data_IF_653187828652
#
_entry.id   IF_653187828652
#
_cell.length_a   1.000
_cell.length_b   1.000
_cell.length_c   1.000
_cell.angle_alpha   90.00
_cell.angle_beta   90.00
_cell.angle_gamma   90.00
#
_symmetry.space_group_name_H-M   'P 1'
#
loop_
_entity.id
_entity.type
_entity.pdbx_description
1 polymer ?
#
# COMPACT_ATOMS: atom_id res chain seq x y z
N UNK A 1 4.25 -6.47 -17.32
CA UNK A 1 2.79 -6.11 -17.25
C UNK A 1 2.69 -5.05 -16.66
N UNK A 2 1.45 -4.33 -17.26
CA UNK A 2 0.43 -3.16 -16.27
C UNK A 2 0.14 -3.29 -15.22
N UNK A 3 0.63 -4.34 -14.34
CA UNK A 3 0.31 -4.61 -13.04
C UNK A 3 1.34 -5.30 -12.75
N UNK A 4 1.93 -4.78 -11.49
CA UNK A 4 2.99 -5.84 -11.00
C UNK A 4 2.05 -5.92 -9.34
N UNK A 5 3.18 -6.82 -8.39
CA UNK A 5 2.61 -7.06 -7.07
C UNK A 5 3.58 -6.10 -6.04
N UNK A 6 4.29 -5.35 -6.95
CA UNK A 6 5.78 -4.60 -5.62
C UNK A 6 4.77 -3.44 -5.24
N UNK A 7 4.88 -2.79 -4.29
CA UNK A 7 4.35 -1.55 -3.60
C UNK A 7 5.18 -0.76 -2.90
N UNK A 8 5.56 0.42 -2.60
CA UNK A 8 5.63 1.23 -1.31
C UNK A 8 5.15 1.16 -0.01
N UNK A 9 6.31 0.94 1.05
CA UNK A 9 5.82 1.66 2.54
C UNK A 9 4.93 2.15 2.42
N UNK A 10 5.15 3.48 2.32
CA UNK A 10 4.22 4.60 2.58
C UNK A 10 2.20 4.69 2.05
N UNK A 11 2.63 3.63 0.73
CA UNK A 11 1.42 3.25 0.29
C UNK A 11 0.60 2.56 1.39
N UNK A 12 1.09 1.39 1.74
CA UNK A 12 0.65 0.37 2.55
C UNK A 12 0.39 1.08 3.77
N UNK A 13 1.38 2.15 4.58
CA UNK A 13 0.95 3.01 5.76
C UNK A 13 -0.60 4.19 5.25
N UNK A 14 -0.69 4.48 3.89
CA UNK A 14 -1.86 5.52 3.57
C UNK A 14 -2.87 4.53 3.44
N UNK A 15 -2.74 3.35 2.66
CA UNK A 15 -4.21 2.33 2.23
C UNK A 15 -4.44 1.98 4.03
N UNK A 16 -3.84 1.51 5.07
CA UNK A 16 -4.03 1.49 6.22
C UNK A 16 -4.52 2.38 7.09
N UNK A 17 -3.91 3.53 7.19
CA UNK A 17 -4.88 5.13 7.73
C UNK A 17 -5.65 5.53 6.93
N UNK A 18 -6.33 5.42 5.48
CA UNK A 18 -7.29 4.98 5.05
C UNK A 18 -9.13 4.19 4.99
N UNK A 19 -8.33 2.97 4.70
CA UNK A 19 -9.28 2.11 4.81
C UNK A 19 -9.58 0.95 5.83
N UNK A 20 -8.40 1.20 7.31
CA UNK A 20 -7.96 0.40 8.12
C UNK A 20 -6.97 -0.83 7.72
N UNK A 21 -6.89 -1.93 8.69
CA UNK A 21 -6.22 -2.96 8.47
C UNK A 21 -7.30 -4.10 9.33
N UNK A 22 -6.94 -4.86 8.82
CA UNK A 22 -7.53 -6.56 9.85
C UNK A 22 -6.35 -7.55 9.68
N UNK A 23 -6.22 -8.26 10.98
CA UNK A 23 -5.50 -9.09 11.43
C UNK A 23 -5.23 -9.99 10.46
N UNK A 24 -4.45 -11.00 10.65
CA UNK A 24 -4.28 -11.89 9.58
C UNK A 24 -5.33 -13.27 9.93
N UNK A 25 -5.36 -13.03 10.94
CA UNK A 25 -6.56 -14.48 11.80
C UNK A 25 -8.06 -14.18 10.81
N UNK A 26 -8.16 -12.72 10.68
CA UNK A 26 -9.55 -12.06 10.19
C UNK A 26 -9.59 -12.16 8.87
N UNK A 27 -8.05 -12.25 8.11
CA UNK A 27 -8.20 -11.97 6.53
C UNK A 27 -6.97 -13.12 6.08
N UNK A 28 -7.03 -14.40 6.54
CA UNK A 28 -5.87 -15.13 6.29
C UNK A 28 -5.42 -15.06 4.89
N UNK A 29 -3.59 -14.83 4.20
CA UNK A 29 -3.24 -15.02 3.01
C UNK A 29 -4.04 -16.23 2.39
N UNK A 30 -4.56 -16.02 0.96
CA UNK A 30 -5.01 -16.92 -0.10
C UNK A 30 -3.52 -17.56 -0.85
N UNK A 31 -4.26 -18.58 -1.39
CA UNK A 31 -3.08 -18.95 -2.25
C UNK A 31 -2.80 -18.10 -3.62
N UNK A 32 -3.45 -16.89 -3.84
CA UNK A 32 -3.19 -16.05 -4.62
C UNK A 32 -2.64 -14.53 -3.98
N UNK A 33 -2.55 -14.47 -2.64
CA UNK A 33 -1.83 -13.19 -1.73
C UNK A 33 -0.48 -14.03 -1.84
N UNK A 34 -0.04 -15.17 -1.66
CA UNK A 34 1.22 -15.88 -1.66
C UNK A 34 1.96 -15.52 -3.10
N UNK A 35 1.40 -16.27 -4.17
CA UNK A 35 1.54 -15.88 -5.72
C UNK A 35 -0.03 -15.23 -6.54
N UNK A 36 0.57 -13.80 -6.70
CA UNK A 36 -0.11 -13.24 -7.16
C UNK A 36 -0.33 -13.00 -8.74
N UNK A 37 0.70 -14.08 -9.47
CA UNK A 37 0.99 -14.31 -10.92
C UNK A 37 -0.94 -14.34 -12.11
N UNK A 38 -1.48 -14.80 -11.28
CA UNK A 38 -2.59 -15.31 -11.86
C UNK A 38 -3.53 -14.26 -11.87
N UNK A 39 -4.11 -13.75 -10.50
CA UNK A 39 -4.90 -12.84 -10.29
C UNK A 39 -4.18 -11.33 -11.19
N UNK A 40 -3.19 -11.33 -10.89
CA UNK A 40 -2.62 -10.09 -12.04
C UNK A 40 -2.75 -10.13 -13.35
N UNK A 41 -2.59 -11.13 -14.10
CA UNK A 41 -3.18 -11.53 -15.28
C UNK A 41 -4.57 -11.22 -15.66
N UNK A 42 -5.55 -12.07 -14.48
CA UNK A 42 -7.12 -11.38 -14.82
C UNK A 42 -7.30 -9.92 -15.15
N UNK A 43 -6.76 -9.34 -13.80
CA UNK A 43 -6.79 -7.67 -13.46
C UNK A 43 -6.49 -7.41 -14.71
N UNK A 44 -5.31 -7.40 -15.71
CA UNK A 44 -4.68 -7.06 -16.44
C UNK A 44 -5.68 -7.03 -17.61
N UNK A 45 -6.18 -8.40 -18.07
CA UNK A 45 -7.20 -8.54 -18.99
C UNK A 45 -7.97 -7.85 -18.96
N UNK A 46 -9.29 -7.77 -17.60
CA UNK A 46 -10.02 -6.93 -17.49
C UNK A 46 -9.84 -5.06 -17.64
N UNK A 47 -8.45 -4.69 -16.99
CA UNK A 47 -8.53 -3.51 -16.86
C UNK A 47 -7.98 -2.92 -18.79
N UNK A 48 -7.29 -3.78 -19.39
CA UNK A 48 -6.89 -4.05 -21.15
C UNK A 48 -8.78 -3.50 -21.54
N UNK A 49 -9.63 -4.40 -21.44
CA UNK A 49 -10.20 -4.76 -22.13
C UNK A 49 -11.49 -3.03 -22.01
N UNK A 50 -11.52 -3.07 -20.51
CA UNK A 50 -11.69 -1.32 -20.09
C UNK A 50 -11.04 0.06 -20.82
N UNK A 51 -9.71 -0.40 -21.01
CA UNK A 51 -9.36 0.79 -21.21
C UNK A 51 -9.54 0.84 -22.64
N UNK A 52 -9.51 0.15 -23.90
CA UNK A 52 -10.57 -0.10 -24.86
C UNK A 52 -11.79 0.62 -24.93
N UNK A 53 -12.63 -0.33 -24.40
CA UNK A 53 -13.79 0.38 -24.81
C UNK A 53 -13.92 2.18 -23.77
N UNK A 54 -13.26 2.71 -22.83
CA UNK A 54 -13.12 3.47 -22.46
C UNK A 54 -12.01 4.84 -23.53
N UNK A 55 -11.47 4.43 -24.28
CA UNK A 55 -11.24 5.19 -25.58
C UNK A 55 -12.01 4.95 -26.72
N UNK A 56 -12.24 3.99 -26.71
CA UNK A 56 -14.23 3.97 -28.13
C UNK A 56 -15.26 5.22 -27.69
N UNK A 57 -15.79 5.02 -26.35
CA UNK A 57 -16.36 6.10 -25.79
C UNK A 57 -16.36 7.58 -25.27
N UNK A 58 -15.18 7.77 -25.78
CA UNK A 58 -14.51 9.41 -25.40
C UNK A 58 -14.15 9.58 -26.60
N UNK A 59 -13.80 8.83 -28.07
CA UNK A 59 -13.54 9.43 -29.32
C UNK A 59 -14.77 9.49 -30.10
N UNK A 60 -16.22 8.75 -29.85
CA UNK A 60 -16.95 8.89 -30.00
C UNK A 60 -17.91 9.90 -29.48
N UNK A 61 -17.33 10.55 -28.51
CA UNK A 61 -18.42 11.66 -27.33
C UNK A 61 -18.95 11.37 -26.57
N UNK A 62 -19.31 10.34 -26.10
CA UNK A 62 -19.86 9.26 -25.10
C UNK A 62 -19.26 9.22 -23.67
N UNK A 63 -20.39 9.21 -22.51
CA UNK A 63 -19.72 9.32 -21.63
C UNK A 63 -19.13 8.06 -20.85
N UNK A 64 -18.00 8.33 -20.85
CA UNK A 64 -16.93 7.54 -19.87
C UNK A 64 -17.55 6.65 -18.33
N UNK A 65 -18.47 7.34 -18.05
CA UNK A 65 -18.10 6.40 -16.48
C UNK A 65 -19.39 5.35 -16.12
N UNK A 66 -20.23 5.12 -17.01
CA UNK A 66 -20.64 3.83 -16.64
C UNK A 66 -19.54 2.83 -16.91
N UNK A 67 -19.02 2.90 -18.03
CA UNK A 67 -17.54 1.76 -18.30
C UNK A 67 -16.68 1.92 -17.09
N UNK A 68 -16.49 3.25 -16.89
CA UNK A 68 -15.68 2.87 -15.48
C UNK A 68 -15.89 2.32 -14.50
N UNK A 69 -17.37 2.30 -14.03
CA UNK A 69 -18.25 1.97 -12.98
C UNK A 69 -18.28 0.45 -13.37
N UNK A 70 -18.67 -0.50 -14.35
CA UNK A 70 -18.59 -1.49 -14.72
C UNK A 70 -17.12 -1.99 -14.54
N UNK A 71 -16.40 -1.62 -15.00
CA UNK A 71 -14.44 -1.91 -14.90
C UNK A 71 -14.41 -2.38 -13.34
N UNK A 72 -14.95 -1.02 -12.95
CA UNK A 72 -14.51 -1.05 -11.10
C UNK A 72 -15.50 -2.82 -10.62
N UNK A 73 -16.38 -2.87 -10.91
CA UNK A 73 -17.31 -3.87 -10.28
C UNK A 73 -16.48 -5.39 -10.76
N UNK A 74 -16.22 -5.55 -12.10
CA UNK A 74 -15.10 -6.42 -12.44
C UNK A 74 -14.20 -7.01 -11.92
N UNK A 75 -13.06 -5.49 -11.86
CA UNK A 75 -12.05 -5.63 -10.75
C UNK A 75 -11.97 -5.93 -9.19
N UNK A 76 -13.12 -5.38 -8.81
CA UNK A 76 -13.57 -5.71 -7.07
C UNK A 76 -13.93 -7.33 -7.05
N UNK A 77 -14.66 -8.17 -8.49
CA UNK A 77 -15.05 -9.21 -8.60
C UNK A 77 -13.48 -9.80 -8.43
N UNK A 78 -12.68 -9.69 -9.58
CA UNK A 78 -11.66 -10.30 -9.64
C UNK A 78 -10.95 -10.38 -7.96
N UNK A 79 -10.79 -9.51 -7.59
CA UNK A 79 -10.05 -9.23 -6.28
C UNK A 79 -10.78 -10.39 -5.24
N UNK A 80 -12.06 -10.07 -4.97
CA UNK A 80 -13.12 -11.17 -4.30
C UNK A 80 -12.76 -12.39 -4.37
N UNK A 81 -12.58 -13.00 -5.95
CA UNK A 81 -12.32 -14.75 -6.05
C UNK A 81 -11.28 -14.70 -5.79
N UNK A 82 -9.71 -14.17 -5.95
CA UNK A 82 -8.71 -14.21 -5.46
C UNK A 82 -7.92 -14.00 -3.91
N UNK A 83 -8.58 -12.89 -3.35
CA UNK A 83 -8.03 -12.46 -1.94
C UNK A 83 -9.41 -12.85 -1.18
N UNK A 84 -10.56 -13.00 -1.29
CA UNK A 84 -11.39 -13.12 -0.60
C UNK A 84 -12.29 -11.82 -0.20
N UNK A 85 -13.09 -11.27 0.65
CA UNK A 85 -13.93 -10.76 0.79
C UNK A 85 -13.88 -9.80 2.25
N UNK A 86 -13.03 -8.64 2.08
CA UNK A 86 -12.40 -7.88 3.22
C UNK A 86 -13.85 -7.63 4.61
N UNK A 87 -13.36 -7.94 5.70
CA UNK A 87 -14.48 -8.38 6.76
C UNK A 87 -14.91 -6.72 7.14
N UNK A 88 -15.86 -6.41 7.23
CA UNK A 88 -16.30 -5.48 7.42
C UNK A 88 -16.00 -5.11 9.17
N UNK A 89 -15.97 -6.09 10.24
CA UNK A 89 -15.85 -6.14 11.17
C UNK A 89 -15.36 -7.84 11.77
N UNK A 90 -14.79 -7.54 12.80
CA UNK A 90 -13.92 -9.18 13.36
C UNK A 90 -13.93 -8.85 14.88
N UNK A 91 -14.06 -10.61 15.46
CA UNK A 91 -13.72 -10.29 16.78
C UNK A 91 -12.44 -9.93 17.10
N UNK A 92 -11.76 -9.20 17.87
CA UNK A 92 -10.11 -9.23 17.77
C UNK A 92 -10.16 -10.12 19.05
N UNK A 93 -8.76 -11.07 19.34
CA UNK A 93 -8.34 -11.41 20.24
C UNK A 93 -6.85 -11.59 20.08
N UNK A 94 -5.93 -11.66 21.11
CA UNK A 94 -4.24 -12.22 20.97
C UNK A 94 -4.15 -12.82 21.88
N UNK A 95 -2.71 -13.61 21.44
CA UNK A 95 -2.19 -13.62 23.28
C UNK A 95 -0.93 -12.72 22.87
N UNK A 96 -0.23 -12.24 24.30
CA UNK A 96 0.74 -11.42 24.71
C UNK A 96 2.42 -12.26 24.49
N UNK A 97 3.44 -11.63 24.70
CA UNK A 97 4.51 -12.29 24.57
C UNK A 97 4.47 -13.21 25.98
N UNK A 98 3.95 -13.11 26.67
CA UNK A 98 3.41 -13.58 28.09
C UNK A 98 2.45 -14.92 28.00
N UNK A 99 1.90 -15.20 26.97
CA UNK A 99 0.95 -16.05 26.17
C UNK A 99 -0.28 -15.80 26.92
N UNK A 100 -0.47 -14.32 27.63
CA UNK A 100 -1.42 -14.40 28.52
C UNK A 100 -2.59 -13.66 27.21
N UNK A 101 -3.57 -14.32 27.30
CA UNK A 101 -5.06 -14.78 26.32
C UNK A 101 -5.62 -12.87 26.64
N UNK A 102 -6.09 -12.44 25.83
CA UNK A 102 -6.85 -11.16 25.74
C UNK A 102 -7.77 -11.21 24.59
N UNK A 103 -9.10 -10.63 25.03
CA UNK A 103 -10.03 -10.60 24.37
C UNK A 103 -10.81 -8.99 24.37
N UNK A 104 -10.77 -8.28 23.21
CA UNK A 104 -10.76 -7.10 23.00
C UNK A 104 -12.15 -6.42 22.73
N UNK A 105 -12.78 -8.25 21.51
CA UNK A 105 -14.19 -7.86 21.54
C UNK A 105 -14.25 -7.85 20.14
N UNK A 106 -15.17 -7.11 19.22
CA UNK A 106 -15.70 -6.89 18.11
C UNK A 106 -15.25 -5.07 17.40
N UNK A 107 -14.32 -5.02 16.30
CA UNK A 107 -13.59 -4.19 15.83
C UNK A 107 -14.09 -4.07 14.47
N UNK A 108 -14.09 -3.29 13.76
CA UNK A 108 -13.68 -2.40 12.41
C UNK A 108 -12.71 -2.36 12.23
N UNK A 109 -11.97 -2.35 10.78
CA UNK A 109 -10.89 -2.04 10.26
C UNK A 109 -10.09 -0.94 10.38
N UNK A 110 -11.24 -0.23 10.65
CA UNK A 110 -10.60 1.23 10.93
C UNK A 110 -10.30 1.65 12.61
N UNK A 111 -11.33 1.32 13.26
CA UNK A 111 -11.07 1.14 14.75
C UNK A 111 -9.91 0.06 15.32
N UNK A 112 -9.22 -0.85 14.46
CA UNK A 112 -7.73 -1.83 14.61
C UNK A 112 -6.65 -0.97 14.08
N UNK A 113 -7.14 -0.02 13.45
CA UNK A 113 -5.94 0.68 12.67
C UNK A 113 -5.56 1.93 13.71
N UNK A 114 -6.43 2.70 14.02
CA UNK A 114 -6.64 3.76 14.78
C UNK A 114 -6.14 3.07 16.21
N UNK A 115 -5.86 2.30 16.80
CA UNK A 115 -5.79 1.98 17.97
C UNK A 115 -4.02 1.16 17.90
N UNK A 116 -4.15 0.35 17.24
CA UNK A 116 -2.93 -0.53 17.08
C UNK A 116 -1.54 -0.23 16.08
N UNK A 117 -2.01 1.01 14.78
CA UNK A 117 -1.05 1.47 14.02
C UNK A 117 -1.50 2.53 13.88
N UNK A 118 -1.08 3.33 15.08
CA UNK A 118 -1.31 5.36 15.55
C UNK A 118 -0.39 5.73 14.08
N UNK A 119 -0.80 7.05 14.07
CA UNK A 119 0.24 7.82 13.02
C UNK A 119 0.91 7.11 12.00
N UNK A 120 0.36 6.46 10.94
CA UNK A 120 0.14 5.85 9.88
C UNK A 120 0.29 6.83 8.45
N UNK A 121 -0.68 8.21 9.04
CA UNK A 121 -0.49 9.06 7.90
C UNK A 121 0.63 9.98 8.03
N UNK A 122 1.40 10.07 9.48
CA UNK A 122 2.43 10.66 9.92
C UNK A 122 3.86 10.16 8.97
N UNK A 123 3.67 8.91 8.19
CA UNK A 123 4.85 8.35 7.37
C UNK A 123 5.66 9.44 6.97
N UNK A 124 6.91 9.75 6.96
CA UNK A 124 7.94 10.01 5.98
C UNK A 124 9.08 9.78 5.93
N UNK A 125 9.35 9.63 4.40
CA UNK A 125 10.17 8.57 3.93
C UNK A 125 11.66 9.66 3.96
N UNK A 126 12.59 9.49 4.27
CA UNK A 126 13.83 9.42 4.06
C UNK A 126 14.68 9.18 3.26
N UNK A 127 15.10 9.76 2.25
CA UNK A 127 16.37 9.20 1.02
C UNK A 127 17.30 9.61 1.26
N UNK A 128 18.70 9.11 0.79
CA UNK A 128 19.93 9.45 0.47
C UNK A 128 20.08 9.25 -0.65
N UNK A 129 20.35 9.87 -1.01
CA UNK A 129 20.50 9.90 -2.98
C UNK A 129 21.97 10.62 -3.55
N UNK A 130 23.00 9.88 -3.64
CA UNK A 130 23.94 10.61 -3.72
C UNK A 130 24.15 11.65 -5.45
N UNK A 131 23.49 11.48 -6.00
CA UNK A 131 23.16 12.54 -7.67
C UNK A 131 22.76 13.71 -7.16
N UNK A 132 23.65 14.08 -8.20
CA UNK A 132 23.93 15.55 -7.90
C UNK A 132 22.81 16.41 -8.35
N UNK A 133 22.08 16.10 -9.14
CA UNK A 133 20.62 16.46 -9.78
C UNK A 133 19.54 16.38 -8.48
N UNK A 134 19.82 15.56 -7.26
CA UNK A 134 18.55 15.68 -6.29
C UNK A 134 19.23 16.09 -4.84
N UNK A 135 19.71 17.31 -4.71
CA UNK A 135 20.13 18.32 -3.39
C UNK A 135 19.57 17.58 -2.03
N UNK A 136 20.64 17.44 -1.24
CA UNK A 136 20.29 17.08 0.24
C UNK A 136 19.42 18.06 0.62
N UNK A 137 18.63 17.89 1.88
CA UNK A 137 17.96 18.25 2.84
C UNK A 137 16.63 19.00 1.68
N UNK A 138 16.50 18.62 0.66
CA UNK A 138 15.27 18.82 -0.40
C UNK A 138 13.93 17.70 -0.08
N UNK A 139 12.65 18.49 -0.75
CA UNK A 139 11.47 17.63 -0.95
C UNK A 139 11.07 17.55 -2.23
N UNK A 140 10.85 15.88 -2.32
CA UNK A 140 11.12 15.28 -3.89
C UNK A 140 9.71 15.15 -3.63
N UNK A 141 8.95 14.27 -4.99
CA UNK A 141 8.07 13.89 -5.35
C UNK A 141 8.43 12.99 -6.71
N UNK A 142 8.15 11.63 -6.64
CA UNK A 142 8.16 10.79 -7.95
C UNK A 142 7.16 10.89 -8.68
N UNK A 143 7.00 11.87 -9.59
CA UNK A 143 5.35 11.65 -10.79
C UNK A 143 5.14 10.02 -11.08
N UNK A 144 3.62 10.05 -10.85
CA UNK A 144 3.27 8.80 -11.10
C UNK A 144 3.59 7.63 -10.76
N UNK A 145 4.06 7.93 -9.76
CA UNK A 145 4.59 6.30 -8.83
C UNK A 145 3.44 6.14 -8.04
N UNK A 146 3.03 7.23 -7.56
CA UNK A 146 1.70 7.22 -6.40
C UNK A 146 0.46 7.57 -6.78
N UNK A 147 -0.57 6.28 -7.61
CA UNK A 147 -1.21 7.08 -8.02
C UNK A 147 -3.04 6.45 -7.35
N UNK A 148 -2.42 6.62 -5.77
CA UNK A 148 -3.77 6.49 -5.26
C UNK A 148 -4.93 7.74 -5.27
N UNK A 149 -6.14 7.47 -6.39
CA UNK A 149 -6.89 8.16 -6.61
C UNK A 149 -7.35 9.51 -5.28
N UNK A 150 -7.27 10.28 -5.56
CA UNK A 150 -7.47 11.52 -4.57
C UNK A 150 -6.53 11.48 -3.05
N UNK A 151 -5.62 10.93 -3.25
CA UNK A 151 -4.30 11.42 -2.50
C UNK A 151 -3.15 12.24 -3.13
N UNK A 152 -2.50 12.89 -2.23
CA UNK A 152 -1.23 13.46 -2.47
C UNK A 152 -0.47 12.86 -2.81
N UNK A 153 0.63 13.54 -3.86
CA UNK A 153 2.08 12.42 -4.34
C UNK A 153 2.46 12.35 -3.00
N UNK A 154 3.38 11.15 -2.79
CA UNK A 154 4.28 10.78 -1.85
C UNK A 154 5.23 12.11 -1.78
N UNK A 155 5.75 12.32 -1.00
CA UNK A 155 6.71 13.26 -0.39
C UNK A 155 7.99 11.98 -0.06
N UNK A 156 9.12 12.02 -0.22
CA UNK A 156 10.42 12.37 -0.10
C UNK A 156 11.33 13.44 0.48
N UNK A 157 11.98 13.35 1.56
CA UNK A 157 13.18 13.97 2.15
C UNK A 157 14.07 13.75 1.86
N UNK A 158 15.55 14.22 0.91
CA UNK A 158 16.55 14.10 0.81
C UNK A 158 17.53 13.94 2.29
N UNK A 159 18.35 13.38 2.64
CA UNK A 159 19.04 13.69 3.39
C UNK A 159 20.45 12.94 3.68
N UNK A 160 21.56 13.10 4.24
CA UNK A 160 22.59 12.85 4.43
C UNK A 160 22.81 11.44 5.27
N UNK A 161 23.38 10.49 4.56
CA UNK A 161 23.49 9.20 4.61
C UNK A 161 23.31 8.99 6.83
N UNK A 162 24.42 10.24 7.39
CA UNK A 162 25.01 10.03 8.72
C UNK A 162 23.33 10.34 9.39
N UNK A 163 22.29 11.04 8.93
CA UNK A 163 20.97 11.55 9.36
C UNK A 163 19.74 10.16 9.69
N UNK A 164 20.41 9.67 8.05
CA UNK A 164 19.47 8.00 8.24
C UNK A 164 19.70 7.13 9.19
N UNK A 165 21.05 6.96 9.13
CA UNK A 165 21.39 5.77 10.49
C UNK A 165 21.29 6.49 11.63
N UNK A 166 21.29 8.32 11.82
CA UNK A 166 21.24 8.65 13.39
C UNK A 166 19.40 8.12 13.51
N UNK A 167 18.72 8.34 12.94
CA UNK A 167 17.22 8.03 12.95
C UNK A 167 17.40 6.72 13.23
N UNK A 168 17.34 5.75 12.28
CA UNK A 168 17.52 4.56 12.41
C UNK A 168 18.11 4.05 14.05
N UNK A 169 19.02 4.39 14.54
CA UNK A 169 19.65 3.72 15.14
C UNK A 169 18.54 4.18 17.03
N UNK A 170 18.18 5.70 16.67
CA UNK A 170 17.16 5.96 17.55
C UNK A 170 15.87 5.50 17.84
N UNK A 171 15.28 5.08 16.26
CA UNK A 171 14.11 3.92 16.48
C UNK A 171 14.44 2.87 17.09
N UNK A 172 15.46 2.03 16.76
CA UNK A 172 15.77 0.64 17.32
C UNK A 172 15.80 0.90 19.19
N UNK A 173 16.83 2.08 19.25
CA UNK A 173 17.26 2.14 20.69
C UNK A 173 15.62 2.75 21.60
N UNK A 174 14.57 3.13 20.82
CA UNK A 174 13.28 3.32 21.52
C UNK A 174 12.29 2.17 21.29
N UNK A 175 12.59 1.46 20.55
CA UNK A 175 11.89 -0.12 20.82
C UNK A 175 11.21 -0.41 19.53
N UNK A 176 11.30 0.68 18.25
CA UNK A 176 10.95 0.83 17.57
C UNK A 176 11.37 0.15 16.41
N UNK A 177 10.08 -0.90 15.39
CA UNK A 177 11.18 -1.46 13.67
C UNK A 177 11.74 -0.21 12.66
N UNK A 178 12.53 -0.41 12.12
CA UNK A 178 12.87 0.98 11.03
C UNK A 178 12.70 -0.25 9.68
N UNK A 179 12.15 0.41 9.23
CA UNK A 179 11.39 0.06 7.30
C UNK A 179 12.91 0.57 6.55
N UNK A 180 13.54 -0.14 6.02
CA UNK A 180 15.21 0.42 5.19
C UNK A 180 14.53 -0.76 3.66
N UNK A 181 14.71 0.93 2.75
CA UNK A 181 15.23 0.00 1.34
C UNK A 181 16.28 0.61 0.91
N UNK A 182 17.29 -0.25 -0.18
CA UNK A 182 18.88 -0.13 -0.95
C UNK A 182 18.70 -0.29 -2.07
N UNK A 183 19.18 0.53 -2.89
CA UNK A 183 19.90 0.10 -4.15
C UNK A 183 20.67 -0.42 -4.43
N UNK A 184 20.19 -2.39 -4.13
CA UNK A 184 21.70 -3.71 -4.54
C UNK A 184 22.18 -3.55 -5.65
N UNK A 185 21.94 -2.46 -6.70
CA UNK A 185 22.38 -2.51 -8.02
C UNK A 185 24.04 -2.92 -7.94
N UNK A 186 24.75 -4.16 -8.41
CA UNK A 186 26.05 -3.94 -8.35
C UNK A 186 26.67 -2.65 -8.72
N UNK A 187 27.59 -2.13 -7.97
CA UNK A 187 28.61 -1.20 -8.78
C UNK A 187 29.30 -2.40 -9.31
N UNK A 188 29.04 -2.04 -10.21
CA UNK A 188 30.77 -2.59 -11.36
C UNK A 188 31.48 -1.46 -11.66
#
# INVERSE_FOLDING_TARGET
GPIGDGGWVPEFARIGAKDGMAPHDAMPDTDSATNSATMNDHLATVLRRAALRLRAAVADGGDPEPIRAAAMEDVHRVLVIHLGTPPSEFVWQYRDKDKAFHRVGTMTPREFADRYAPGLEEFVVVAHDPRPEIPLNTRFGIDRTDLMVGEPTQEHVTAELSVLKAAAIAAIRDGEPVWFDCDVATQR
#
